data_IF_450593666762
#
_entry.id   IF_450593666762
#
_cell.length_a   1.000
_cell.length_b   1.000
_cell.length_c   1.000
_cell.angle_alpha   90.00
_cell.angle_beta   90.00
_cell.angle_gamma   90.00
#
_symmetry.space_group_name_H-M   'P 1'
#
loop_
_entity.id
_entity.type
_entity.pdbx_description
1 polymer ?
#
# COMPACT_ATOMS: atom_id res chain seq x y z
N UNK A 1 -23.72 9.71 9.38
CA UNK A 1 -22.78 9.18 8.43
C UNK A 1 -22.02 8.39 8.88
N UNK A 2 -21.83 7.24 7.89
CA UNK A 2 -21.69 5.76 7.97
C UNK A 2 -19.97 5.75 7.96
N UNK A 3 -19.39 5.05 8.94
CA UNK A 3 -17.68 4.77 9.05
C UNK A 3 -17.64 3.70 8.05
N UNK A 4 -17.07 3.80 7.36
CA UNK A 4 -16.63 3.17 6.26
C UNK A 4 -15.57 2.13 6.72
N UNK A 5 -15.44 0.68 6.80
CA UNK A 5 -14.19 -0.12 7.65
C UNK A 5 -13.32 -0.17 6.77
N UNK A 6 -12.21 0.67 7.65
CA UNK A 6 -10.77 0.35 6.74
C UNK A 6 -10.19 -0.81 6.90
N UNK A 7 -10.76 -2.20 6.74
CA UNK A 7 -10.47 -3.63 6.06
C UNK A 7 -11.15 -3.26 4.84
N UNK A 8 -11.96 -2.63 4.46
CA UNK A 8 -11.83 -2.31 2.80
C UNK A 8 -10.73 -2.14 2.18
N UNK A 9 -10.35 -3.07 1.02
CA UNK A 9 -9.50 -2.65 0.51
C UNK A 9 -8.95 -1.58 -0.30
N UNK A 10 -9.93 -0.73 -0.67
CA UNK A 10 -10.39 0.79 -0.83
C UNK A 10 -10.01 1.79 -0.05
N UNK A 11 -10.13 1.75 0.79
CA UNK A 11 -9.85 2.51 2.39
C UNK A 11 -9.08 2.67 2.71
N UNK A 12 -8.17 1.08 2.92
CA UNK A 12 -6.69 0.43 3.01
C UNK A 12 -6.02 1.22 2.12
N UNK A 13 -6.16 0.93 0.72
CA UNK A 13 -5.44 1.72 0.09
C UNK A 13 -5.19 3.31 0.39
N UNK A 14 -6.16 4.02 0.72
CA UNK A 14 -6.60 5.44 0.63
C UNK A 14 -5.66 5.67 2.11
N UNK A 15 -5.94 5.05 3.05
CA UNK A 15 -4.77 5.27 4.48
C UNK A 15 -3.03 4.61 3.98
N UNK A 16 -2.81 3.99 3.39
CA UNK A 16 -1.76 2.96 3.45
C UNK A 16 -0.78 2.67 2.12
N UNK A 17 -1.53 2.97 1.21
CA UNK A 17 -1.40 3.68 -0.81
C UNK A 17 -0.82 4.48 -1.20
N UNK A 18 -0.73 5.32 -0.54
CA UNK A 18 -0.24 7.05 -1.19
C UNK A 18 1.07 7.13 -0.67
N UNK A 19 1.35 8.05 -1.32
CA UNK A 19 3.38 8.39 -0.46
C UNK A 19 2.79 9.65 0.44
N UNK A 20 1.62 10.08 0.34
CA UNK A 20 1.51 11.28 1.20
C UNK A 20 1.84 10.43 2.68
N UNK A 21 1.09 9.50 2.65
CA UNK A 21 0.85 9.20 4.53
C UNK A 21 2.15 7.71 4.57
N UNK A 22 2.92 7.65 3.78
CA UNK A 22 4.02 6.44 3.90
C UNK A 22 4.92 6.64 5.79
N UNK A 23 4.45 7.67 6.15
CA UNK A 23 4.85 7.75 7.59
C UNK A 23 3.72 6.59 8.70
N UNK A 24 2.03 6.39 7.90
CA UNK A 24 1.46 6.40 8.58
C UNK A 24 1.63 4.15 8.46
N UNK A 25 1.62 4.23 6.70
CA UNK A 25 1.67 2.86 6.70
C UNK A 25 3.39 2.31 7.50
N UNK A 26 4.79 3.18 7.59
CA UNK A 26 5.62 2.58 8.14
C UNK A 26 5.36 2.64 9.65
N UNK A 27 4.81 3.15 10.68
CA UNK A 27 4.34 3.28 11.81
C UNK A 27 3.03 2.00 12.01
N UNK A 28 2.73 1.78 11.10
CA UNK A 28 1.35 0.72 11.22
C UNK A 28 2.86 -0.87 11.22
N UNK A 29 3.60 -0.70 10.22
CA UNK A 29 4.17 -2.08 9.95
C UNK A 29 5.07 -2.42 10.81
N UNK A 30 6.01 -0.89 10.93
CA UNK A 30 6.92 -1.62 12.46
C UNK A 30 6.35 -2.08 13.88
N UNK A 31 4.79 -1.74 14.14
CA UNK A 31 4.16 -2.22 15.19
C UNK A 31 3.95 -3.52 14.85
N UNK A 32 3.34 -3.75 13.85
CA UNK A 32 3.26 -5.41 13.31
C UNK A 32 4.37 -6.03 13.37
N UNK A 33 6.02 -5.72 13.07
CA UNK A 33 7.18 -6.33 13.08
C UNK A 33 7.69 -6.67 14.75
N UNK A 34 7.73 -5.10 15.20
CA UNK A 34 7.87 -5.36 16.91
C UNK A 34 7.04 -6.32 17.61
N UNK A 35 5.78 -6.79 17.44
CA UNK A 35 4.83 -7.89 17.54
C UNK A 35 5.52 -9.59 17.24
N UNK A 36 6.05 -9.32 16.13
CA UNK A 36 6.37 -10.69 15.40
C UNK A 36 7.91 -10.92 15.63
N UNK A 37 8.68 -9.85 16.86
CA UNK A 37 9.86 -9.36 17.13
C UNK A 37 11.17 -9.60 15.71
N UNK A 38 10.78 -8.44 15.05
CA UNK A 38 11.54 -8.53 14.18
C UNK A 38 11.92 -6.97 13.70
N UNK A 39 13.34 -7.28 13.34
CA UNK A 39 13.73 -5.23 13.05
C UNK A 39 13.12 -4.52 12.69
N UNK A 40 12.84 -2.86 13.41
CA UNK A 40 11.97 -1.63 12.37
C UNK A 40 12.37 -1.74 11.13
N UNK A 41 11.46 -1.71 10.19
CA UNK A 41 11.88 -1.23 9.11
C UNK A 41 12.34 0.30 8.74
N UNK A 42 13.29 1.26 7.81
CA UNK A 42 13.66 2.64 7.86
C UNK A 42 13.14 2.81 6.89
N UNK A 43 12.64 2.25 5.80
CA UNK A 43 12.13 3.02 4.73
C UNK A 43 10.75 1.79 3.90
N UNK A 44 10.09 2.19 3.25
CA UNK A 44 8.99 1.63 2.36
C UNK A 44 9.13 2.45 0.85
N UNK A 45 9.50 1.63 -0.17
CA UNK A 45 8.72 2.26 -1.40
C UNK A 45 7.43 1.65 -1.58
N UNK A 46 6.49 3.01 -2.15
CA UNK A 46 5.68 2.33 -3.00
C UNK A 46 5.56 2.02 -4.22
N UNK A 47 5.57 1.05 -4.89
CA UNK A 47 5.90 0.47 -6.53
C UNK A 47 4.18 0.25 -6.62
N UNK A 48 4.12 1.57 -8.11
CA UNK A 48 2.83 1.25 -8.74
C UNK A 48 3.28 0.07 -9.49
N UNK A 49 1.89 -0.63 -9.06
CA UNK A 49 2.22 -2.35 -10.27
C UNK A 49 1.27 -1.98 -11.50
N UNK A 50 0.61 -0.98 -12.02
CA UNK A 50 -0.11 -0.40 -12.71
C UNK A 50 0.45 0.14 -14.45
N UNK A 51 0.55 -0.62 -14.77
CA UNK A 51 1.23 0.14 -16.61
C UNK A 51 0.52 0.62 -16.88
N UNK A 52 0.66 2.46 -16.90
CA UNK A 52 -0.26 3.54 -17.68
C UNK A 52 -0.72 2.66 -18.72
N UNK A 53 -1.69 2.86 -19.09
CA UNK A 53 -2.64 3.24 -20.54
C UNK A 53 -2.18 3.80 -21.29
N UNK A 54 -1.44 3.47 -22.48
CA UNK A 54 -1.35 4.01 -23.94
C UNK A 54 -2.89 4.64 -24.20
N UNK A 55 -3.26 3.95 -24.54
CA UNK A 55 -5.11 3.98 -25.44
C UNK A 55 -6.09 3.46 -24.25
N UNK A 56 -7.22 4.01 -24.15
CA UNK A 56 -8.32 3.92 -23.68
C UNK A 56 -8.97 2.22 -23.38
N UNK A 57 -8.12 1.63 -25.22
CA UNK A 57 -8.44 0.37 -25.42
C UNK A 57 -7.63 -0.75 -24.44
N UNK A 58 -6.73 -0.44 -24.43
CA UNK A 58 -5.26 -1.42 -23.52
C UNK A 58 -6.28 -2.51 -22.36
N UNK A 59 -5.64 -3.71 -22.27
CA UNK A 59 -6.38 -4.07 -21.05
C UNK A 59 -5.10 -3.86 -20.12
N UNK A 60 -5.71 -3.58 -18.64
CA UNK A 60 -4.78 -2.98 -17.81
C UNK A 60 -4.31 -4.31 -17.30
N UNK A 61 -2.91 -4.30 -17.22
CA UNK A 61 -1.99 -5.05 -16.30
C UNK A 61 -1.30 -5.08 -15.65
N UNK A 62 -1.39 -5.72 -14.49
CA UNK A 62 -0.77 -5.12 -13.16
C UNK A 62 0.62 -6.63 -13.06
N UNK A 63 1.82 -5.58 -12.64
CA UNK A 63 2.60 -6.58 -13.16
C UNK A 63 2.99 -7.02 -11.34
N UNK A 64 3.04 -8.53 -11.02
CA UNK A 64 3.22 -9.12 -9.90
C UNK A 64 4.58 -8.88 -9.17
N UNK A 65 5.01 -7.79 -8.67
CA UNK A 65 6.75 -8.06 -8.44
C UNK A 65 7.08 -9.10 -6.85
N UNK A 66 7.53 -9.99 -6.83
CA UNK A 66 8.05 -11.09 -5.67
C UNK A 66 9.72 -10.19 -5.22
N UNK A 67 9.74 -10.48 -4.12
CA UNK A 67 10.89 -10.02 -2.99
C UNK A 67 11.04 -11.29 -2.46
#
# INVERSE_FOLDING_TARGET
>A
MELLDPRNDFLFKRIFGSEENRDVLLAFLNRTFAEAGRPPLSEIILLNPYTDKDSPRDKQSILDIRA
#
